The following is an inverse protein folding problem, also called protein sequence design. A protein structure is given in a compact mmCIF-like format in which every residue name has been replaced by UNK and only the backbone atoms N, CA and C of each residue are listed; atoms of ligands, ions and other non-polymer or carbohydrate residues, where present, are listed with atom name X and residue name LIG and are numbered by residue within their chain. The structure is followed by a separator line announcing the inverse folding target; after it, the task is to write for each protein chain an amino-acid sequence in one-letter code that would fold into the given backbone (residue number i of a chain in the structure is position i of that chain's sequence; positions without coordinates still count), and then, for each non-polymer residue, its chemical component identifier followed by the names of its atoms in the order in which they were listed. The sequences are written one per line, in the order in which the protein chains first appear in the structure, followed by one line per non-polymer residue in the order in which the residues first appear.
data_IF_361785167000
#
_entry.id   IF_361785167000
#
_cell.length_a   1.000
_cell.length_b   1.000
_cell.length_c   1.000
_cell.angle_alpha   90.00
_cell.angle_beta   90.00
_cell.angle_gamma   90.00
#
_symmetry.space_group_name_H-M   'P 1'
#
loop_
_entity.id
_entity.type
_entity.pdbx_description
1 polymer ?
#
# COMPACT_ATOMS: atom_id res chain seq x y z
N UNK A 1 6.77 -21.67 2.11
CA UNK A 1 5.25 -20.84 2.86
C UNK A 1 5.17 -19.43 2.88
N UNK A 2 6.31 -18.77 3.05
CA UNK A 2 6.10 -16.92 3.15
C UNK A 2 7.29 -16.88 2.16
N UNK A 3 6.49 -16.17 1.00
CA UNK A 3 7.53 -15.43 -0.05
C UNK A 3 7.97 -14.17 -0.05
N UNK A 4 7.36 -13.23 1.09
CA UNK A 4 6.99 -12.02 1.20
C UNK A 4 6.47 -11.57 2.43
N UNK A 5 7.40 -10.45 3.59
CA UNK A 5 6.99 -10.16 4.90
C UNK A 5 6.82 -8.44 4.67
N UNK A 6 5.50 -7.80 4.76
CA UNK A 6 5.71 -6.91 5.06
C UNK A 6 6.10 -5.89 6.66
N UNK A 7 6.63 -5.63 7.21
CA UNK A 7 6.99 -5.06 8.90
C UNK A 7 6.72 -3.65 8.99
N UNK A 8 5.88 -3.10 9.70
CA UNK A 8 6.02 -1.51 9.98
C UNK A 8 6.62 -1.41 11.05
N UNK A 9 7.94 -0.87 10.98
CA UNK A 9 8.81 -0.88 12.16
C UNK A 9 8.07 0.18 13.02
N UNK A 10 7.26 1.40 12.49
CA UNK A 10 6.71 2.49 13.34
C UNK A 10 5.93 3.14 13.17
N UNK A 11 4.67 3.09 13.56
CA UNK A 11 3.06 3.91 12.95
C UNK A 11 4.18 5.57 13.34
N UNK A 12 4.71 5.61 13.76
CA UNK A 12 5.17 7.16 13.68
C UNK A 12 5.93 7.77 12.70
N UNK A 13 5.84 9.33 12.11
CA UNK A 13 6.09 9.43 11.21
C UNK A 13 6.60 11.44 11.34
N UNK A 14 7.88 11.68 10.85
CA UNK A 14 8.56 12.79 10.78
C UNK A 14 7.36 13.68 9.68
N UNK A 15 6.35 12.87 9.25
CA UNK A 15 5.09 13.54 8.40
C UNK A 15 3.65 13.59 8.89
N UNK A 16 3.32 15.06 8.72
CA UNK A 16 1.73 14.83 9.13
C UNK A 16 0.82 14.74 8.16
N UNK A 17 0.75 13.82 6.81
CA UNK A 17 0.53 14.01 5.42
C UNK A 17 -0.82 13.65 5.55
N UNK A 18 -1.88 15.07 4.71
CA UNK A 18 -2.92 14.95 4.84
C UNK A 18 -3.86 13.67 4.29
N UNK A 19 -3.05 12.88 3.61
CA UNK A 19 -4.11 11.38 3.19
C UNK A 19 -3.67 10.27 3.78
N UNK A 20 -2.80 10.46 5.12
CA UNK A 20 -2.34 9.26 5.49
C UNK A 20 -2.83 8.68 5.95
N UNK A 21 -2.82 7.00 6.09
CA UNK A 21 -3.94 6.20 6.46
C UNK A 21 -3.25 5.55 7.97
N UNK A 22 -2.18 5.65 8.09
CA UNK A 22 -1.45 5.21 9.38
C UNK A 22 -0.68 5.77 10.15
N UNK A 23 0.15 7.05 9.79
CA UNK A 23 0.76 7.78 10.22
C UNK A 23 0.15 8.56 11.58
N UNK A 24 1.28 8.30 13.20
CA UNK A 24 1.12 9.12 13.90
C UNK A 24 1.94 10.35 13.93
N UNK A 25 1.91 11.09 15.05
CA UNK A 25 3.21 11.96 15.70
C UNK A 25 4.43 11.21 15.61
N UNK A 26 5.76 12.00 15.12
CA UNK A 26 6.95 11.30 15.51
C UNK A 26 7.50 11.12 16.87
N UNK A 27 6.85 12.16 17.79
CA UNK A 27 6.81 12.24 18.73
C UNK A 27 5.82 11.55 20.00
N UNK A 28 4.71 10.74 19.62
CA UNK A 28 4.20 9.88 20.28
C UNK A 28 4.35 8.76 21.07
N UNK A 29 4.75 9.26 22.16
CA UNK A 29 5.49 8.63 22.94
C UNK A 29 4.86 6.72 23.68
N UNK A 30 3.48 6.49 23.37
CA UNK A 30 2.79 5.84 23.70
C UNK A 30 2.55 4.82 22.63
N UNK A 31 2.87 5.41 21.49
CA UNK A 31 3.00 4.44 20.25
C UNK A 31 4.87 4.13 20.51
N UNK A 32 5.48 4.83 20.75
CA UNK A 32 7.00 4.13 20.60
C UNK A 32 7.51 3.24 21.71
N UNK A 33 6.01 3.73 23.09
CA UNK A 33 6.65 2.66 24.09
C UNK A 33 6.14 1.44 23.91
N UNK A 34 4.90 0.95 23.03
CA UNK A 34 4.42 0.13 22.82
C UNK A 34 4.95 -0.84 21.10
N UNK A 35 6.02 -0.45 20.62
CA UNK A 35 6.62 -0.15 19.65
C UNK A 35 7.28 -1.86 19.62
N UNK A 36 7.68 -2.79 18.60
CA UNK A 36 7.98 -4.16 18.89
C UNK A 36 9.76 -3.79 19.22
N UNK A 37 10.31 -4.48 20.46
CA UNK A 37 12.17 -4.27 20.72
C UNK A 37 12.70 -5.07 19.82
N UNK A 38 14.10 -3.87 19.20
CA UNK A 38 14.82 -4.67 18.14
C UNK A 38 14.84 -6.03 18.71
N UNK A 39 14.81 -7.01 19.81
CA UNK A 39 14.79 -8.45 20.06
C UNK A 39 13.44 -8.93 19.11
N UNK A 40 12.44 -8.36 19.05
CA UNK A 40 11.01 -8.84 18.70
C UNK A 40 11.47 -8.83 17.21
N UNK A 41 11.70 -7.71 17.16
CA UNK A 41 11.97 -8.00 15.23
C UNK A 41 12.95 -8.63 14.76
N UNK A 42 13.83 -9.11 15.18
CA UNK A 42 14.94 -9.88 15.24
C UNK A 42 14.47 -11.60 14.94
N UNK A 43 13.90 -11.47 15.98
CA UNK A 43 13.09 -12.78 16.14
C UNK A 43 11.97 -12.75 15.03
N UNK A 44 11.45 -12.00 14.48
CA UNK A 44 10.43 -12.28 13.83
C UNK A 44 11.38 -12.60 11.77
N UNK A 45 12.06 -11.78 12.02
CA UNK A 45 12.88 -11.54 10.55
C UNK A 45 13.50 -12.76 10.57
N UNK A 46 14.21 -13.42 11.60
CA UNK A 46 14.54 -14.93 11.94
C UNK A 46 13.39 -16.18 11.33
N UNK A 47 12.30 -16.16 12.15
CA UNK A 47 10.96 -17.20 11.77
C UNK A 47 10.98 -16.81 10.38
N UNK A 48 11.13 -15.20 9.72
CA UNK A 48 10.52 -15.19 8.19
C UNK A 48 11.73 -16.19 7.64
N UNK A 49 12.76 -15.91 7.63
CA UNK A 49 14.05 -16.73 6.63
C UNK A 49 13.64 -17.99 7.12
N UNK A 50 13.38 -18.67 8.34
CA UNK A 50 12.98 -19.86 8.21
C UNK A 50 11.87 -20.66 7.35
N UNK A 51 10.78 -19.68 7.29
CA UNK A 51 9.95 -19.71 6.58
C UNK A 51 10.05 -19.92 5.15
N UNK A 52 10.97 -19.66 4.58
CA UNK A 52 11.60 -19.04 3.47
C UNK A 52 11.40 -17.99 2.38
N UNK A 53 11.03 -16.73 3.46
CA UNK A 53 10.96 -15.95 2.51
C UNK A 53 12.23 -15.39 2.35
N UNK A 54 12.01 -14.62 0.93
CA UNK A 54 12.95 -14.21 0.30
C UNK A 54 13.12 -12.66 0.39
N UNK A 55 12.01 -11.96 0.83
CA UNK A 55 12.41 -10.78 0.86
C UNK A 55 11.58 -10.06 2.30
N UNK A 56 12.12 -8.54 2.56
CA UNK A 56 11.09 -7.88 3.63
C UNK A 56 10.78 -6.78 3.12
N UNK A 57 10.00 -6.03 3.36
CA UNK A 57 9.59 -4.50 3.13
C UNK A 57 9.75 -4.07 4.66
N UNK A 58 10.65 -3.37 4.89
CA UNK A 58 10.46 -2.00 5.71
C UNK A 58 9.61 -0.69 5.69
N UNK A 59 8.60 -0.65 6.47
CA UNK A 59 7.42 0.11 6.37
C UNK A 59 6.95 0.77 7.73
N UNK A 60 5.97 1.44 7.41
CA UNK A 60 4.87 1.68 8.71
C UNK A 60 4.97 3.62 8.24
N UNK A 61 5.24 4.32 9.61
CA UNK A 61 4.73 5.32 9.37
C UNK A 61 6.01 5.78 8.56
N UNK A 62 7.65 6.25 9.36
CA UNK A 62 8.40 6.35 8.90
C UNK A 62 9.64 5.64 9.24
N UNK A 63 10.00 4.34 8.43
CA UNK A 63 11.18 3.65 9.00
C UNK A 63 12.56 3.76 9.57
N UNK A 64 12.94 4.48 9.52
CA UNK A 64 14.15 5.90 9.75
C UNK A 64 13.90 6.52 10.97
N UNK A 65 12.97 6.58 11.67
CA UNK A 65 13.29 7.31 12.74
C UNK A 65 13.48 6.08 13.98
N UNK A 66 13.05 5.01 13.67
CA UNK A 66 13.76 4.00 14.61
C UNK A 66 15.60 4.09 14.71
N UNK A 67 15.88 4.43 16.09
CA UNK A 67 17.18 4.27 16.59
C UNK A 67 18.22 2.99 16.13
N UNK A 68 17.45 1.84 16.30
CA UNK A 68 17.86 0.90 15.49
C UNK A 68 17.86 -0.06 13.98
N UNK A 69 17.35 1.14 13.03
CA UNK A 69 16.93 0.98 11.87
C UNK A 69 18.60 0.54 11.55
N UNK A 70 19.46 0.93 11.51
CA UNK A 70 21.05 0.59 10.75
C UNK A 70 20.79 -0.79 11.23
N UNK A 71 20.93 -1.51 12.30
CA UNK A 71 21.28 -2.74 13.21
C UNK A 71 19.77 -4.12 12.37
N UNK A 72 18.81 -3.44 12.41
CA UNK A 72 17.96 -4.28 11.86
C UNK A 72 18.18 -4.41 10.47
N UNK A 73 18.31 -3.32 9.66
CA UNK A 73 18.57 -3.41 8.41
C UNK A 73 19.86 -4.68 7.74
N UNK A 74 20.80 -4.04 8.48
CA UNK A 74 22.13 -5.16 8.65
C UNK A 74 21.80 -6.77 8.87
N UNK A 75 20.96 -6.73 9.75
CA UNK A 75 20.62 -8.07 10.15
C UNK A 75 20.13 -8.70 9.36
N UNK A 76 18.97 -8.13 8.89
CA UNK A 76 18.06 -8.39 7.54
C UNK A 76 18.60 -8.80 6.54
N UNK A 77 19.78 -8.46 6.23
CA UNK A 77 20.78 -8.42 5.25
C UNK A 77 21.45 -9.55 5.42
N UNK A 78 22.04 -9.82 6.73
CA UNK A 78 23.00 -11.11 6.90
C UNK A 78 21.89 -12.27 7.37
N UNK A 79 20.35 -12.61 7.10
CA UNK A 79 19.77 -13.53 7.24
C UNK A 79 19.73 -13.96 5.44
N UNK A 80 20.06 -13.11 4.43
CA UNK A 80 19.54 -13.16 2.99
C UNK A 80 18.65 -12.66 2.67
N UNK A 81 17.62 -12.01 3.74
CA UNK A 81 16.47 -11.44 2.90
C UNK A 81 17.11 -10.29 1.94
N UNK A 82 16.32 -9.93 0.95
CA UNK A 82 16.14 -8.80 0.26
C UNK A 82 15.51 -7.77 0.92
N UNK A 83 15.65 -6.51 1.21
CA UNK A 83 15.28 -5.33 1.52
C UNK A 83 14.15 -4.70 0.58
N UNK A 84 13.00 -4.06 0.98
CA UNK A 84 12.09 -2.92 0.20
C UNK A 84 11.75 -2.06 1.23
N UNK A 85 12.68 -0.96 1.11
CA UNK A 85 12.07 0.34 1.73
C UNK A 85 11.44 1.05 1.74
N UNK A 86 10.39 1.53 1.68
CA UNK A 86 9.68 2.22 2.01
C UNK A 86 9.93 4.00 3.12
N UNK A 87 9.90 4.59 2.41
CA UNK A 87 10.72 6.07 2.93
C UNK A 87 10.24 7.17 2.67
N UNK A 88 10.46 8.48 3.22
CA UNK A 88 10.19 9.78 2.90
C UNK A 88 11.02 10.39 2.44
N UNK A 89 12.16 9.76 2.42
CA UNK A 89 13.68 10.15 2.60
C UNK A 89 14.19 11.41 3.17
N UNK A 90 13.20 12.05 3.75
CA UNK A 90 13.88 13.20 4.73
C UNK A 90 14.84 12.95 5.95
N UNK A 91 15.00 11.50 6.45
CA UNK A 91 15.97 11.09 7.56
C UNK A 91 16.95 10.41 6.56
N UNK A 92 17.00 10.73 5.29
CA UNK A 92 18.72 10.00 4.64
C UNK A 92 19.86 10.61 5.06
N UNK A 93 20.53 10.30 5.68
CA UNK A 93 21.57 11.07 6.02
C UNK A 93 22.96 10.36 5.47
N UNK A 94 24.00 10.99 4.90
CA UNK A 94 25.28 10.55 4.42
C UNK A 94 25.55 9.00 4.71
N UNK A 95 25.51 9.03 5.97
CA UNK A 95 25.71 7.74 7.12
C UNK A 95 24.87 6.80 5.98
N UNK A 96 23.51 7.08 6.31
CA UNK A 96 22.77 5.68 5.63
C UNK A 96 22.93 6.16 4.03
N UNK A 97 23.02 6.74 3.48
CA UNK A 97 23.44 6.89 1.54
C UNK A 97 24.64 5.72 1.96
N UNK A 98 25.72 6.23 2.76
CA UNK A 98 26.91 5.47 2.23
C UNK A 98 26.46 3.56 2.63
N UNK A 99 25.79 3.71 3.66
CA UNK A 99 25.52 1.73 4.51
C UNK A 99 25.00 1.51 3.33
N UNK A 100 23.68 2.16 2.27
CA UNK A 100 22.72 1.83 1.24
C UNK A 100 23.59 1.70 0.00
N UNK A 101 24.89 2.49 -0.40
CA UNK A 101 25.84 1.72 -1.08
C UNK A 101 26.80 0.70 -0.71
N UNK A 102 27.41 0.61 0.13
CA UNK A 102 28.31 -0.56 0.74
C UNK A 102 27.48 -2.02 0.53
N UNK A 103 26.05 -1.88 1.32
CA UNK A 103 25.37 -2.93 1.73
C UNK A 103 23.44 -2.96 0.35
N UNK A 104 23.81 -2.81 -0.53
CA UNK A 104 22.46 -2.60 -0.73
C UNK A 104 21.29 -3.84 -0.52
N UNK A 105 20.01 -2.73 -0.58
CA UNK A 105 18.51 -3.55 -0.30
C UNK A 105 18.82 -4.83 -0.80
N UNK A 106 18.79 -5.21 -1.90
CA UNK A 106 18.33 -6.05 -2.83
C UNK A 106 17.37 -6.05 -3.67
N UNK A 107 16.69 -5.21 -3.11
CA UNK A 107 15.47 -4.59 -3.94
C UNK A 107 15.50 -3.49 -3.86
N UNK A 108 14.21 -2.62 -4.46
CA UNK A 108 14.43 -1.09 -4.27
C UNK A 108 13.82 0.01 -3.22
N UNK A 109 14.67 0.77 -2.95
CA UNK A 109 13.99 1.58 -2.13
C UNK A 109 12.46 2.50 -3.13
N UNK A 110 11.71 2.76 -1.78
CA UNK A 110 10.56 3.18 -2.75
C UNK A 110 10.58 4.73 -1.90
N UNK A 111 10.20 5.65 -2.45
CA UNK A 111 10.09 7.09 -2.14
C UNK A 111 9.00 7.94 -2.94
N UNK A 112 7.88 8.18 -1.94
CA UNK A 112 7.12 9.10 -2.20
C UNK A 112 6.90 10.14 -1.99
N UNK A 113 6.82 10.99 -3.52
CA UNK A 113 6.98 12.26 -3.60
C UNK A 113 5.57 13.45 -3.09
N UNK A 114 5.35 14.05 -2.35
CA UNK A 114 4.38 14.85 -2.50
C UNK A 114 4.06 16.38 -3.14
N UNK A 115 5.38 16.58 -3.88
CA UNK A 115 5.25 17.72 -4.85
C UNK A 115 6.13 18.29 -5.41
N UNK A 116 6.41 19.08 -6.55
CA UNK A 116 7.36 19.46 -6.70
C UNK A 116 7.92 20.79 -6.39
N UNK A 117 7.61 21.67 -5.33
CA UNK A 117 7.56 22.68 -5.09
C UNK A 117 7.50 22.60 -3.75
N UNK A 118 8.34 23.84 -2.70
CA UNK A 118 7.93 23.54 -1.64
C UNK A 118 6.47 24.02 -0.74
N UNK A 119 5.91 24.58 -1.60
CA UNK A 119 4.55 25.12 -1.35
C UNK A 119 3.76 23.54 -1.45
N UNK A 120 3.97 23.05 -2.77
CA UNK A 120 2.85 21.88 -2.94
C UNK A 120 3.27 20.41 -1.60
N UNK A 121 4.34 20.42 -1.55
CA UNK A 121 4.84 19.09 -0.94
C UNK A 121 4.68 19.97 1.09
N UNK A 122 5.00 20.64 1.06
CA UNK A 122 4.77 21.32 2.62
C UNK A 122 3.02 20.95 2.84
N UNK A 123 2.51 21.72 2.03
CA UNK A 123 0.83 21.74 1.93
C UNK A 123 0.24 20.38 2.10
N UNK A 124 0.73 19.41 1.63
CA UNK A 124 1.00 17.42 2.06
C UNK A 124 1.13 16.96 3.03
N UNK A 125 2.87 16.93 3.40
CA UNK A 125 3.36 16.83 4.76
C UNK A 125 3.08 17.82 5.75
N UNK A 126 2.12 18.44 5.54
CA UNK A 126 2.32 19.69 7.21
C UNK A 126 3.60 19.81 7.94
N UNK A 127 4.63 19.82 7.39
CA UNK A 127 5.76 20.04 8.00
C UNK A 127 6.46 20.91 7.05
N UNK A 128 6.94 22.37 7.61
CA UNK A 128 7.28 23.07 6.83
C UNK A 128 9.15 22.48 6.91
N UNK A 129 9.59 23.23 5.87
CA UNK A 129 11.35 22.88 5.64
C UNK A 129 11.32 20.99 5.10
N UNK A 130 10.00 20.47 5.29
CA UNK A 130 10.49 19.23 4.73
C UNK A 130 10.73 18.47 3.21
N UNK A 131 10.38 19.84 2.40
CA UNK A 131 11.01 19.34 0.99
C UNK A 131 11.97 19.94 0.49
N UNK A 132 12.81 20.58 1.10
CA UNK A 132 14.08 20.72 1.52
C UNK A 132 15.27 19.57 1.54
N UNK A 133 14.35 18.70 2.96
CA UNK A 133 15.27 17.63 3.37
C UNK A 133 14.60 16.61 2.79
N UNK A 134 13.29 16.24 2.23
CA UNK A 134 13.48 15.55 1.12
C UNK A 134 14.41 15.42 -0.25
N UNK A 135 14.67 16.65 -0.78
CA UNK A 135 15.31 16.94 -2.28
C UNK A 135 17.11 16.34 -1.34
N UNK A 136 17.38 16.98 0.07
CA UNK A 136 18.74 16.90 -0.25
C UNK A 136 18.74 14.93 0.23
N UNK A 137 17.91 14.11 1.15
CA UNK A 137 17.53 12.62 1.14
C UNK A 137 17.81 12.44 -0.54
N UNK A 138 16.91 12.83 -1.07
CA UNK A 138 16.85 12.22 -2.54
C UNK A 138 18.34 12.50 -3.00
N UNK A 139 18.99 13.74 -3.46
CA UNK A 139 20.52 14.15 -3.61
C UNK A 139 21.51 13.17 -2.88
N UNK A 140 21.51 12.95 -1.71
CA UNK A 140 22.30 11.90 -1.06
C UNK A 140 22.37 10.52 -2.00
N UNK A 141 20.98 9.69 -2.26
CA UNK A 141 21.01 8.63 -2.73
C UNK A 141 21.56 8.51 -4.35
N UNK A 142 21.38 9.52 -4.66
CA UNK A 142 21.51 9.89 -6.25
C UNK A 142 22.97 9.50 -6.58
N UNK A 143 23.78 10.71 -5.64
CA UNK A 143 25.26 11.46 -5.67
C UNK A 143 26.11 9.56 -5.38
N UNK A 144 25.44 8.98 -4.65
CA UNK A 144 26.04 7.39 -3.89
C UNK A 144 25.92 6.41 -5.36
N UNK A 145 24.52 6.49 -6.09
CA UNK A 145 24.24 5.88 -6.54
C UNK A 145 23.27 4.49 -6.04
N UNK A 146 22.63 4.42 -5.17
CA UNK A 146 21.16 3.91 -4.52
C UNK A 146 20.09 3.65 -5.38
N UNK A 147 19.77 2.53 -5.76
CA UNK A 147 18.73 2.31 -6.46
C UNK A 147 17.47 3.36 -5.87
N UNK A 148 16.97 3.49 -6.32
CA UNK A 148 15.73 4.09 -5.97
C UNK A 148 14.53 4.39 -7.08
N UNK A 149 13.39 4.10 -6.74
CA UNK A 149 11.84 4.78 -7.59
C UNK A 149 11.14 5.34 -6.84
N UNK A 150 10.36 6.06 -7.52
CA UNK A 150 9.74 7.42 -6.59
C UNK A 150 8.26 6.66 -7.10
N UNK A 151 7.05 7.18 -6.33
CA UNK A 151 5.68 7.42 -6.74
C UNK A 151 5.05 8.91 -6.17
N UNK A 152 4.03 9.23 -6.58
CA UNK A 152 3.04 10.40 -6.36
C UNK A 152 2.31 9.57 -5.48
N UNK A 153 1.31 11.05 -4.59
CA UNK A 153 0.44 10.98 -4.34
C UNK A 153 -0.33 12.44 -4.80
N UNK A 154 -1.48 11.84 -5.38
CA UNK A 154 -2.73 13.09 -6.27
C UNK A 154 -3.36 13.79 -5.86
N UNK A 155 -2.94 14.83 -5.08
CA UNK A 155 -3.88 15.85 -4.19
C UNK A 155 -3.72 17.16 -4.60
N UNK A 156 -5.05 17.92 -4.23
CA UNK A 156 -5.40 19.21 -4.72
C UNK A 156 -3.99 19.78 -4.83
N UNK A 157 -3.17 20.21 -3.94
CA UNK A 157 -1.96 21.11 -3.71
C UNK A 157 -0.81 20.49 -4.47
N UNK A 158 -0.98 19.66 -5.31
CA UNK A 158 0.06 19.12 -6.46
C UNK A 158 -0.38 18.52 -7.64
N UNK A 159 -1.52 18.56 -8.00
CA UNK A 159 -2.22 18.03 -9.17
C UNK A 159 -1.88 18.78 -9.95
N UNK A 160 -1.72 19.95 -10.03
CA UNK A 160 -1.08 20.51 -11.48
C UNK A 160 0.38 20.26 -11.82
N UNK A 161 0.93 19.56 -11.19
CA UNK A 161 2.76 19.39 -10.83
C UNK A 161 3.09 17.99 -11.88
N UNK A 162 1.85 17.04 -12.08
CA UNK A 162 1.91 15.58 -12.79
C UNK A 162 3.71 15.46 -13.90
N UNK A 163 3.25 16.16 -14.74
CA UNK A 163 3.85 16.62 -15.79
C UNK A 163 5.71 16.79 -15.19
N UNK A 164 5.65 17.61 -14.22
CA UNK A 164 7.05 18.60 -13.66
C UNK A 164 7.36 16.93 -13.03
N UNK A 165 6.26 16.22 -12.16
CA UNK A 165 6.83 14.64 -11.49
C UNK A 165 7.77 14.12 -12.52
N UNK A 166 6.70 13.26 -13.59
CA UNK A 166 7.08 12.83 -14.40
C UNK A 166 8.20 13.18 -15.05
N UNK A 167 8.67 14.50 -15.71
CA UNK A 167 9.51 14.61 -16.11
C UNK A 167 10.72 14.46 -15.19
N UNK A 168 10.88 14.60 -14.09
CA UNK A 168 11.58 14.60 -12.90
C UNK A 168 12.06 13.09 -12.99
N UNK A 169 10.86 12.01 -12.73
CA UNK A 169 11.07 11.00 -12.34
C UNK A 169 12.14 10.37 -13.19
N UNK A 170 11.71 10.57 -14.53
CA UNK A 170 12.29 9.95 -15.06
C UNK A 170 14.03 9.91 -16.12
N UNK A 171 14.38 11.47 -14.92
CA UNK A 171 16.09 11.52 -14.45
C UNK A 171 16.26 10.44 -13.53
N UNK A 172 16.04 9.67 -12.68
CA UNK A 172 16.09 8.70 -12.10
C UNK A 172 16.48 7.17 -12.46
N UNK A 173 17.62 7.31 -12.48
CA UNK A 173 17.99 5.94 -13.37
C UNK A 173 17.92 4.52 -13.45
N UNK A 174 17.14 4.51 -12.09
CA UNK A 174 16.02 3.33 -11.51
C UNK A 174 14.65 2.99 -12.24
N UNK A 175 14.39 4.30 -12.88
CA UNK A 175 13.01 4.60 -13.53
C UNK A 175 12.84 3.95 -14.69
N UNK A 176 12.02 2.90 -14.60
CA UNK A 176 12.37 2.38 -16.47
C UNK A 176 10.69 2.49 -16.57
N UNK A 177 9.74 3.25 -15.92
CA UNK A 177 8.46 3.48 -16.42
C UNK A 177 8.22 4.76 -15.76
N UNK A 178 7.32 5.50 -16.27
CA UNK A 178 6.63 6.45 -15.31
C UNK A 178 6.49 6.19 -14.18
N UNK A 179 5.93 7.91 -13.11
CA UNK A 179 5.71 6.84 -12.15
C UNK A 179 4.48 6.60 -11.77
N UNK A 180 3.47 5.88 -10.92
CA UNK A 180 2.06 5.73 -10.56
C UNK A 180 1.99 6.50 -9.48
N UNK A 181 0.56 6.72 -9.41
CA UNK A 181 -0.12 8.12 -8.58
C UNK A 181 -1.28 6.91 -7.46
N UNK A 182 -1.06 7.45 -6.39
CA UNK A 182 -1.75 6.98 -5.56
C UNK A 182 -3.02 8.29 -5.73
N UNK A 183 -4.39 7.64 -5.39
CA UNK A 183 -5.55 8.71 -5.87
C UNK A 183 -6.84 8.01 -5.08
N UNK A 184 -6.96 6.96 -4.85
CA UNK A 184 -7.95 6.75 -4.28
C UNK A 184 -7.54 5.85 -2.84
N UNK A 185 -7.15 6.77 -2.14
CA UNK A 185 -7.01 6.87 -0.55
C UNK A 185 -7.33 5.72 0.13
N UNK A 186 -7.14 4.47 0.66
CA UNK A 186 -7.58 4.11 1.84
C UNK A 186 -7.76 4.82 3.31
N UNK A 187 -9.03 4.15 4.25
CA UNK A 187 -8.75 5.19 5.38
C UNK A 187 -8.23 4.60 6.43
N UNK A 188 -8.37 4.96 7.72
CA UNK A 188 -7.74 4.50 8.21
C UNK A 188 -8.24 3.59 8.90
N UNK A 189 -7.53 2.30 9.22
CA UNK A 189 -7.70 0.62 8.96
C UNK A 189 -8.05 0.49 10.20
N UNK A 190 -7.51 1.02 11.74
CA UNK A 190 -7.63 1.52 13.17
C UNK A 190 -8.49 2.20 12.97
N UNK A 191 -9.52 2.75 12.57
CA UNK A 191 -10.68 3.36 12.69
C UNK A 191 -10.28 4.34 13.92
N UNK A 192 -9.29 4.64 14.29
CA UNK A 192 -8.79 5.53 15.34
C UNK A 192 -9.10 7.41 15.42
N UNK A 193 -9.60 7.45 14.11
CA UNK A 193 -9.67 9.12 13.87
C UNK A 193 -11.06 8.98 13.00
N UNK A 194 -11.97 9.82 13.03
CA UNK A 194 -13.10 9.76 12.39
C UNK A 194 -13.26 10.79 11.57
N UNK A 195 -12.52 11.93 11.97
CA UNK A 195 -12.17 13.57 11.63
C UNK A 195 -11.05 12.68 10.50
N UNK A 196 -10.25 12.80 10.72
CA UNK A 196 -8.67 12.28 9.53
C UNK A 196 -10.01 11.44 8.46
N UNK A 197 -10.26 10.37 8.78
CA UNK A 197 -11.10 9.10 7.77
C UNK A 197 -12.10 10.34 6.62
N UNK A 198 -13.05 11.42 7.49
CA UNK A 198 -13.62 12.28 6.84
C UNK A 198 -13.01 13.29 5.78
N UNK A 199 -11.47 13.62 6.31
CA UNK A 199 -10.40 14.52 5.62
C UNK A 199 -9.75 13.17 4.21
N UNK A 200 -9.29 12.57 4.39
CA UNK A 200 -8.85 11.10 3.41
C UNK A 200 -10.19 11.05 2.86
N UNK A 201 -11.20 10.71 2.68
CA UNK A 201 -12.54 10.75 1.65
C UNK A 201 -12.50 11.78 1.21
N UNK A 202 -12.64 13.11 1.70
CA UNK A 202 -12.60 14.48 0.88
C UNK A 202 -11.55 14.90 0.00
N UNK A 203 -10.41 13.85 -0.55
CA UNK A 203 -8.71 13.94 -0.84
C UNK A 203 -8.86 13.41 -2.22
N UNK A 204 -9.79 12.20 -2.43
CA UNK A 204 -9.89 11.11 -2.90
C UNK A 204 -10.37 11.87 -4.31
N UNK A 205 -9.38 11.23 -5.68
CA UNK A 205 -9.89 11.76 -6.78
C UNK A 205 -11.56 11.03 -7.12
N UNK A 206 -12.43 11.70 -7.94
CA UNK A 206 -13.68 11.04 -8.08
C UNK A 206 -13.78 9.93 -9.51
N UNK A 207 -14.52 9.33 -9.70
CA UNK A 207 -14.18 8.17 -10.28
C UNK A 207 -13.58 8.34 -12.04
N UNK A 208 -14.07 9.73 -12.37
CA UNK A 208 -14.10 10.29 -13.77
C UNK A 208 -12.32 10.76 -13.76
N UNK A 209 -12.18 11.64 -12.28
CA UNK A 209 -11.19 12.24 -12.15
C UNK A 209 -9.68 11.28 -12.36
N UNK A 210 -9.94 9.74 -11.58
CA UNK A 210 -9.21 9.00 -11.61
C UNK A 210 -9.06 8.23 -12.91
N UNK A 211 -10.10 8.54 -13.79
CA UNK A 211 -9.96 7.07 -15.31
C UNK A 211 -8.79 8.38 -16.13
N UNK A 212 -9.42 9.82 -15.98
CA UNK A 212 -8.47 10.70 -16.67
C UNK A 212 -7.14 10.74 -16.49
N UNK A 213 -7.02 10.33 -15.13
CA UNK A 213 -5.48 10.15 -15.11
C UNK A 213 -5.07 8.95 -15.44
N UNK A 214 -5.42 8.10 -15.33
CA UNK A 214 -5.22 6.69 -16.31
C UNK A 214 -5.12 6.20 -17.43
N UNK A 215 -5.50 7.43 -18.38
CA UNK A 215 -6.09 7.46 -19.86
C UNK A 215 -4.94 8.43 -20.24
N UNK A 216 -3.95 9.07 -19.20
CA UNK A 216 -2.94 9.82 -20.01
C UNK A 216 -1.81 9.15 -20.83
N UNK A 217 -1.51 7.89 -20.57
CA UNK A 217 -1.19 7.07 -21.10
C UNK A 217 -1.88 5.72 -21.84
N UNK A 218 -2.83 6.05 -22.47
CA UNK A 218 -3.85 5.20 -22.95
C UNK A 218 -3.43 4.29 -23.64
N UNK A 219 -2.49 3.94 -24.36
CA UNK A 219 -1.80 2.84 -25.17
C UNK A 219 -1.26 2.07 -24.18
N UNK A 220 -0.74 2.27 -23.60
CA UNK A 220 0.22 1.30 -21.99
C UNK A 220 -0.81 1.06 -21.41
N UNK A 221 -1.74 1.94 -20.91
CA UNK A 221 -2.86 1.58 -19.97
C UNK A 221 -3.94 0.57 -20.15
N UNK A 222 -3.89 0.52 -21.97
CA UNK A 222 -4.67 -0.68 -22.61
C UNK A 222 -4.49 -1.72 -22.81
N UNK A 223 -3.21 -1.80 -22.75
CA UNK A 223 -2.50 -2.81 -22.92
C UNK A 223 -2.11 -4.14 -22.03
N UNK A 224 -1.73 -3.03 -20.99
CA UNK A 224 -1.92 -3.59 -19.19
C UNK A 224 -3.17 -4.28 -18.81
N UNK A 225 -4.29 -3.35 -19.50
CA UNK A 225 -5.08 -3.80 -18.51
C UNK A 225 -6.23 -4.61 -19.66
N UNK A 226 -5.46 -4.90 -20.66
CA UNK A 226 -6.38 -6.56 -21.52
C UNK A 226 -5.41 -7.70 -20.49
N UNK A 227 -4.55 -7.58 -20.23
CA UNK A 227 -4.00 -8.59 -19.45
C UNK A 227 -4.25 -8.70 -18.29
N UNK A 228 -4.53 -7.66 -17.34
CA UNK A 228 -4.91 -7.77 -16.05
C UNK A 228 -6.53 -8.12 -16.16
N UNK A 229 -7.64 -7.55 -16.65
CA UNK A 229 -8.63 -8.07 -16.97
C UNK A 229 -8.72 -9.44 -16.80
N UNK A 230 -8.22 -10.31 -18.05
CA UNK A 230 -8.17 -11.34 -18.37
C UNK A 230 -7.91 -12.54 -17.18
N UNK A 231 -6.71 -11.99 -16.41
CA UNK A 231 -6.46 -13.16 -15.37
C UNK A 231 -7.30 -12.62 -13.88
N UNK A 232 -7.99 -11.65 -14.01
CA UNK A 232 -8.44 -11.08 -12.06
C UNK A 232 -10.13 -10.29 -12.15
N UNK A 233 -10.26 -10.70 -13.64
CA UNK A 233 -11.69 -10.57 -13.31
C UNK A 233 -12.38 -11.64 -13.21
N UNK A 234 -13.93 -11.65 -12.54
CA UNK A 234 -14.84 -12.86 -12.64
C UNK A 234 -15.37 -12.43 -10.93
N UNK A 235 -16.78 -13.26 -10.94
CA UNK A 235 -17.12 -13.10 -9.62
C UNK A 235 -16.75 -13.49 -8.59
N UNK A 236 -16.50 -12.65 -7.22
CA UNK A 236 -15.93 -12.95 -5.88
C UNK A 236 -16.20 -13.85 -5.33
N UNK A 237 -17.69 -14.37 -5.27
CA UNK A 237 -18.32 -15.62 -4.44
C UNK A 237 -19.06 -14.84 -3.55
N UNK A 238 -18.74 -15.94 -2.49
CA UNK A 238 -19.63 -15.68 -0.98
C UNK A 238 -18.03 -15.78 -0.43
N UNK A 239 -16.95 -15.90 -0.14
CA UNK A 239 -15.93 -16.14 0.21
C UNK A 239 -15.33 -14.51 0.34
N UNK A 240 -14.64 -14.01 1.79
CA UNK A 240 -14.61 -12.80 1.96
C UNK A 240 -13.15 -12.62 1.04
N UNK A 241 -11.94 -13.47 1.53
CA UNK A 241 -10.35 -13.29 1.24
C UNK A 241 -10.36 -14.08 -0.46
N UNK A 242 -10.61 -13.29 -1.48
CA UNK A 242 -10.48 -13.86 -2.70
C UNK A 242 -9.47 -13.53 -3.09
N UNK A 243 -8.57 -13.05 -2.22
CA UNK A 243 -7.49 -12.10 -2.52
C UNK A 243 -5.95 -13.19 -2.70
N UNK A 244 -4.81 -12.68 -2.95
CA UNK A 244 -3.19 -13.39 -2.46
C UNK A 244 -3.07 -13.08 -0.98
N UNK A 245 -4.19 -12.34 -0.27
CA UNK A 245 -3.79 -12.32 1.29
C UNK A 245 -3.26 -13.36 2.08
N UNK A 246 -2.24 -13.42 3.31
CA UNK A 246 -1.83 -14.27 3.85
C UNK A 246 -0.69 -15.28 2.91
N UNK A 247 -0.48 -15.26 1.72
CA UNK A 247 0.33 -15.74 0.77
C UNK A 247 2.15 -14.87 1.34
N UNK A 248 1.85 -13.75 1.11
CA UNK A 248 2.59 -12.56 1.87
C UNK A 248 1.62 -12.41 3.01
N UNK A 249 2.28 -11.85 4.70
CA UNK A 249 2.23 -11.00 5.41
C UNK A 249 2.65 -9.69 5.68
N UNK A 250 1.67 -9.04 6.88
CA UNK A 250 2.38 -8.25 7.41
C UNK A 250 2.31 -7.94 9.01
N UNK A 251 3.41 -7.64 9.64
CA UNK A 251 3.66 -7.52 10.99
C UNK A 251 3.77 -5.55 11.45
N UNK A 252 2.50 -5.21 11.86
CA UNK A 252 2.61 -4.22 12.63
C UNK A 252 3.69 -3.86 13.52
N UNK A 253 3.50 -2.40 14.04
CA UNK A 253 4.53 -1.75 14.95
C UNK A 253 4.26 -2.67 16.14
N UNK A 254 3.70 -3.15 16.17
CA UNK A 254 3.26 -3.78 17.91
C UNK A 254 3.06 -4.96 17.87
N UNK A 255 3.61 -5.97 16.69
CA UNK A 255 3.66 -7.18 16.72
C UNK A 255 2.71 -7.96 16.52
N UNK A 256 1.74 -7.51 15.67
CA UNK A 256 0.72 -8.41 15.58
C UNK A 256 0.75 -9.11 13.62
N UNK A 257 0.84 -10.10 13.26
CA UNK A 257 0.43 -10.32 12.43
C UNK A 257 -0.92 -10.52 11.98
N UNK A 258 -0.53 -10.11 10.75
CA UNK A 258 -2.07 -10.07 9.88
C UNK A 258 -1.65 -10.24 8.20
N UNK A 259 -2.99 -10.51 7.50
CA UNK A 259 -2.87 -11.11 6.19
C UNK A 259 -2.35 -10.34 5.29
N UNK A 260 -2.55 -8.77 5.59
CA UNK A 260 -2.03 -7.76 4.75
C UNK A 260 -2.20 -6.51 5.39
N UNK A 261 -1.74 -5.20 5.02
CA UNK A 261 -0.94 -3.99 5.94
C UNK A 261 -2.02 -3.69 6.11
N UNK A 262 -3.37 -3.73 5.09
CA UNK A 262 -4.77 -2.76 5.16
C UNK A 262 -5.75 -3.61 6.39
N UNK A 263 -5.69 -4.85 6.67
CA UNK A 263 -6.69 -5.72 7.50
C UNK A 263 -6.15 -5.25 8.45
N UNK A 264 -6.29 -4.07 9.36
CA UNK A 264 -6.46 -3.64 10.77
C UNK A 264 -8.03 -4.20 11.67
N UNK A 265 -8.79 -5.03 11.63
CA UNK A 265 -9.73 -5.81 12.57
C UNK A 265 -9.18 -6.23 13.55
N UNK A 266 -9.73 -5.98 14.56
CA UNK A 266 -9.10 -6.82 15.77
C UNK A 266 -8.85 -8.69 16.25
N UNK A 267 -9.91 -8.67 15.28
CA UNK A 267 -10.24 -10.55 15.20
C UNK A 267 -9.53 -11.10 14.52
N UNK A 268 -9.01 -10.30 13.39
CA UNK A 268 -8.32 -10.91 12.06
C UNK A 268 -6.64 -10.44 11.83
N UNK A 269 -6.03 -10.24 13.61
CA UNK A 269 -4.81 -10.10 14.10
C UNK A 269 -4.31 -11.09 14.32
N UNK A 270 -2.80 -12.01 14.86
CA UNK A 270 -2.29 -12.59 15.30
C UNK A 270 -1.05 -12.36 16.35
N UNK A 271 -1.59 -12.30 17.68
CA UNK A 271 -0.34 -11.52 18.82
C UNK A 271 0.74 -12.60 18.90
N UNK A 272 2.08 -11.96 18.44
CA UNK A 272 3.52 -12.47 17.83
C UNK A 272 3.80 -12.63 19.29
N UNK A 273 2.74 -11.66 20.74
CA UNK A 273 3.40 -11.79 21.67
C UNK A 273 3.41 -13.07 22.70
N UNK A 274 2.09 -13.77 21.88
CA UNK A 274 1.93 -15.38 22.23
C UNK A 274 1.83 -16.69 21.47
N UNK A 275 2.36 -16.26 20.46
CA UNK A 275 2.95 -17.07 19.80
C UNK A 275 3.83 -16.95 18.06
N UNK A 276 3.98 -17.59 17.33
CA UNK A 276 5.09 -17.75 16.20
C UNK A 276 4.45 -17.15 14.72
N UNK A 277 4.92 -16.54 13.78
CA UNK A 277 4.99 -16.12 12.79
C UNK A 277 4.26 -17.58 11.86
N UNK A 278 4.75 -18.52 12.49
CA UNK A 278 4.31 -20.34 11.56
C UNK A 278 3.04 -20.46 12.32
N UNK A 279 2.96 -20.37 13.49
CA UNK A 279 1.17 -20.18 14.06
C UNK A 279 0.51 -19.65 13.03
N UNK A 280 0.44 -18.05 13.13
CA UNK A 280 -0.31 -17.13 12.50
C UNK A 280 -0.49 -17.73 11.01
N UNK A 281 0.48 -18.26 10.12
CA UNK A 281 0.57 -18.55 8.85
C UNK A 281 -0.23 -19.97 8.53
N UNK A 282 -0.01 -20.90 9.33
CA UNK A 282 -0.13 -22.45 9.43
C UNK A 282 -1.72 -22.46 10.08
N UNK A 283 -2.29 -21.93 10.67
CA UNK A 283 -2.94 -22.53 11.98
C UNK A 283 -4.15 -21.41 12.18
N UNK A 284 -3.72 -20.18 12.25
CA UNK A 284 -5.01 -18.69 12.28
C UNK A 284 -5.16 -18.02 10.64
N UNK A 285 -4.67 -17.77 10.20
CA UNK A 285 -4.90 -17.25 8.53
C UNK A 285 -5.72 -18.42 7.27
N UNK A 286 -5.43 -19.51 7.80
CA UNK A 286 -6.09 -20.49 7.25
C UNK A 286 -7.68 -20.81 7.52
N UNK A 287 -7.96 -20.47 8.75
CA UNK A 287 -8.98 -20.60 9.45
C UNK A 287 -9.99 -18.83 8.57
N UNK A 288 -8.77 -17.70 8.86
CA UNK A 288 -9.54 -16.61 8.65
C UNK A 288 -9.94 -16.55 6.73
N UNK A 289 -9.27 -16.85 6.40
CA UNK A 289 -9.56 -17.60 4.88
C UNK A 289 -10.77 -18.04 4.41
N UNK A 290 -11.63 -19.17 5.21
CA UNK A 290 -12.48 -19.42 4.96
C UNK A 290 -13.64 -18.86 5.34
N UNK A 291 -13.25 -17.60 5.69
CA UNK A 291 -14.91 -16.84 6.16
C UNK A 291 -15.73 -16.10 5.21
N UNK A 292 -16.87 -16.74 5.65
CA UNK A 292 -18.11 -16.45 4.15
C UNK A 292 -18.63 -15.03 4.61
N UNK A 293 -18.97 -14.08 3.48
CA UNK A 293 -19.93 -13.15 3.84
C UNK A 293 -21.48 -13.34 4.21
N UNK A 294 -21.75 -12.71 4.73
CA UNK A 294 -23.26 -12.79 5.45
C UNK A 294 -23.90 -11.66 5.22
N UNK A 295 -23.72 -10.69 4.94
CA UNK A 295 -24.64 -9.24 4.55
C UNK A 295 -25.26 -9.75 3.46
N UNK A 296 -26.39 -9.45 3.07
CA UNK A 296 -27.19 -9.77 1.86
C UNK A 296 -26.80 -9.21 0.70
N UNK A 297 -26.49 -7.55 0.63
CA UNK A 297 -26.27 -6.26 -0.39
C UNK A 297 -24.79 -7.32 -0.90
N UNK A 298 -23.45 -7.43 -0.08
CA UNK A 298 -22.49 -8.14 -0.31
C UNK A 298 -22.78 -9.07 -1.53
N UNK A 299 -23.91 -10.26 -0.91
CA UNK A 299 -23.98 -11.06 -1.67
C UNK A 299 -24.83 -10.96 -2.70
N UNK A 300 -25.96 -10.16 -2.72
CA UNK A 300 -26.49 -9.83 -3.91
C UNK A 300 -25.84 -9.14 -5.08
N UNK A 301 -24.91 -8.23 -4.90
CA UNK A 301 -23.73 -7.43 -5.55
C UNK A 301 -22.41 -7.78 -5.30
N UNK A 302 -21.62 -7.66 -4.79
CA UNK A 302 -20.53 -8.08 -4.14
C UNK A 302 -20.10 -9.33 -4.92
N UNK A 303 -20.91 -10.48 -4.41
CA UNK A 303 -20.21 -11.50 -4.59
C UNK A 303 -20.88 -12.12 -6.10
N UNK A 304 -21.37 -11.76 -6.95
CA UNK A 304 -21.79 -11.82 -8.65
C UNK A 304 -21.45 -11.04 -9.42
N UNK A 305 -20.18 -9.77 -8.65
CA UNK A 305 -19.90 -8.61 -9.71
C UNK A 305 -18.52 -9.19 -10.59
N UNK A 306 -18.28 -9.22 -11.71
CA UNK A 306 -17.50 -9.78 -12.61
C UNK A 306 -16.25 -8.91 -12.39
N UNK A 307 -16.33 -7.61 -11.81
CA UNK A 307 -15.22 -6.45 -11.93
C UNK A 307 -14.15 -6.51 -10.36
N UNK A 308 -14.47 -7.66 -9.83
CA UNK A 308 -13.55 -8.00 -8.49
C UNK A 308 -12.09 -7.71 -9.16
N UNK A 309 -11.22 -7.54 -9.98
CA UNK A 309 -10.12 -7.14 -10.25
C UNK A 309 -10.00 -5.86 -10.23
N UNK A 310 -11.10 -4.65 -10.79
CA UNK A 310 -10.78 -3.12 -10.72
C UNK A 310 -11.30 -2.85 -9.32
N UNK A 311 -12.24 -3.46 -9.26
CA UNK A 311 -12.98 -3.26 -7.76
C UNK A 311 -12.04 -3.72 -6.31
N UNK A 312 -11.26 -2.92 -5.90
CA UNK A 312 -10.24 -3.14 -4.36
C UNK A 312 -11.46 -3.56 -3.47
N UNK A 313 -12.53 -3.72 -3.49
CA UNK A 313 -13.18 -4.27 -2.50
C UNK A 313 -12.88 -5.67 -1.57
N UNK A 314 -12.52 -5.53 -0.45
CA UNK A 314 -12.01 -6.39 0.20
C UNK A 314 -12.65 -6.37 1.86
N UNK A 315 -12.19 -7.28 2.81
CA UNK A 315 -12.55 -7.08 4.70
C UNK A 315 -11.70 -5.73 4.47
N UNK A 316 -10.78 -5.66 4.47
CA UNK A 316 -10.07 -4.37 4.62
C UNK A 316 -10.64 -3.31 4.56
N UNK A 317 -10.99 -2.98 3.49
CA UNK A 317 -11.43 -1.94 2.83
C UNK A 317 -13.13 -1.75 3.31
N UNK A 318 -13.67 -2.99 3.35
CA UNK A 318 -15.03 -2.88 3.94
C UNK A 318 -14.79 -2.08 5.75
N UNK A 319 -13.73 -2.97 6.36
CA UNK A 319 -13.64 -2.82 7.35
C UNK A 319 -13.45 -0.84 8.07
N UNK A 320 -12.01 -0.57 7.36
CA UNK A 320 -12.33 0.78 7.38
C UNK A 320 -13.09 1.87 7.13
N UNK A 321 -14.14 2.07 5.65
CA UNK A 321 -15.16 2.55 5.41
C UNK A 321 -16.52 2.48 6.53
N UNK A 322 -16.94 1.08 6.67
CA UNK A 322 -17.80 0.85 7.13
C UNK A 322 -18.11 0.37 8.38
N UNK A 323 -16.67 -0.29 8.88
CA UNK A 323 -17.42 -1.08 10.27
C UNK A 323 -17.45 -2.67 10.28
N UNK A 324 -17.60 -3.08 9.32
CA UNK A 324 -18.11 -4.59 9.12
C UNK A 324 -17.26 -4.79 7.80
N UNK A 325 -16.80 -6.30 8.02
CA UNK A 325 -16.18 -7.09 6.89
C UNK A 325 -16.85 -7.36 5.25
N UNK A 326 -17.93 -7.58 5.55
CA UNK A 326 -18.70 -7.51 4.28
C UNK A 326 -19.30 -6.73 3.46
N UNK A 327 -19.57 -5.59 3.79
CA UNK A 327 -20.26 -4.28 3.43
C UNK A 327 -19.64 -3.84 2.29
N UNK A 328 -20.33 -3.38 1.16
CA UNK A 328 -20.33 -2.90 -0.31
C UNK A 328 -19.36 -1.47 0.22
N UNK A 329 -18.31 -1.60 -0.29
CA UNK A 329 -17.87 0.13 -0.57
C UNK A 329 -18.37 1.06 -1.97
N UNK A 330 -18.94 1.41 -1.70
CA UNK A 330 -19.42 2.54 -2.60
C UNK A 330 -18.24 2.97 -3.31
N UNK A 331 -17.77 3.71 -2.83
CA UNK A 331 -16.86 4.46 -3.83
C UNK A 331 -16.20 3.62 -3.92
N UNK A 332 -15.44 2.83 -4.04
CA UNK A 332 -14.62 1.64 -4.64
C UNK A 332 -15.67 1.31 -6.04
N UNK A 333 -16.90 0.32 -5.90
CA UNK A 333 -17.62 0.32 -6.54
C UNK A 333 -17.98 1.17 -7.58
N UNK A 334 -17.83 2.49 -7.58
CA UNK A 334 -18.16 3.42 -8.46
C UNK A 334 -16.77 3.71 -9.08
N UNK A 335 -15.78 3.60 -8.46
CA UNK A 335 -14.33 3.86 -9.31
C UNK A 335 -14.74 2.30 -10.41
N UNK A 336 -14.62 1.05 -10.09
CA UNK A 336 -14.48 0.35 -10.69
C UNK A 336 -15.83 0.67 -11.89
N UNK A 337 -16.87 0.32 -11.64
CA UNK A 337 -17.49 1.04 -12.57
C UNK A 337 -17.17 1.96 -13.60
N UNK A 338 -16.62 3.02 -13.46
CA UNK A 338 -16.32 4.21 -14.46
C UNK A 338 -15.23 3.67 -14.92
N UNK A 339 -13.98 2.73 -14.24
CA UNK A 339 -13.01 2.01 -15.21
C UNK A 339 -13.39 1.60 -16.07
N UNK A 340 -14.41 0.50 -15.41
CA UNK A 340 -14.93 -0.50 -16.99
C UNK A 340 -16.17 -0.32 -18.02
N UNK A 341 -16.61 1.10 -17.69
CA UNK A 341 -16.91 1.58 -18.76
C UNK A 341 -15.51 2.45 -19.99
N UNK A 342 -15.36 3.16 -19.39
CA UNK A 342 -13.90 3.48 -20.05
C UNK A 342 -13.06 2.26 -21.16
N UNK A 343 -13.06 1.68 -20.42
CA UNK A 343 -12.30 -0.22 -21.28
C UNK A 343 -13.45 -0.45 -21.83
N UNK A 344 -14.63 -0.08 -21.98
CA UNK A 344 -15.91 -0.53 -22.66
C UNK A 344 -16.39 -2.23 -22.27
N UNK A 345 -16.06 -2.64 -21.04
CA UNK A 345 -16.55 -3.48 -20.39
C UNK A 345 -17.93 -3.70 -19.92
N UNK A 346 -18.43 -2.19 -19.24
CA UNK A 346 -19.95 -1.81 -19.21
C UNK A 346 -20.35 -0.58 -20.06
N UNK A 347 -21.34 -0.74 -20.37
CA UNK A 347 -22.53 0.22 -20.60
C UNK A 347 -22.87 1.57 -19.72
N UNK A 348 -23.65 2.48 -20.39
CA UNK A 348 -23.57 3.26 -19.33
C UNK A 348 -25.00 2.65 -18.60
N UNK A 349 -25.10 2.65 -17.47
CA UNK A 349 -26.69 1.94 -16.71
C UNK A 349 -26.45 0.98 -16.42
N UNK A 350 -25.41 0.13 -16.60
CA UNK A 350 -25.33 -1.12 -16.44
C UNK A 350 -24.60 -1.74 -15.28
N UNK A 351 -25.14 -2.49 -14.66
CA UNK A 351 -24.40 -2.75 -12.90
C UNK A 351 -23.75 -4.60 -13.11
N UNK A 352 -22.74 -4.00 -13.16
CA UNK A 352 -21.70 -5.41 -13.29
C UNK A 352 -21.72 -7.14 -13.08
N UNK A 353 -22.42 -6.65 -11.74
CA UNK A 353 -23.56 -7.79 -11.00
C UNK A 353 -24.36 -8.84 -11.85
N UNK A 354 -25.29 -7.78 -12.73
CA UNK A 354 -26.45 -8.26 -13.43
C UNK A 354 -25.79 -8.50 -15.14
N UNK A 355 -24.51 -8.39 -15.26
CA UNK A 355 -23.98 -8.62 -16.57
C UNK A 355 -23.63 -10.20 -16.85
N UNK A 356 -24.30 -10.87 -17.61
CA UNK A 356 -24.20 -12.41 -17.77
C UNK A 356 -22.99 -12.77 -19.18
N UNK A 357 -22.79 -12.03 -20.03
CA UNK A 357 -21.84 -11.73 -21.07
C UNK A 357 -20.69 -11.64 -21.08
N UNK A 358 -20.26 -11.48 -19.81
CA UNK A 358 -18.94 -10.85 -19.15
C UNK A 358 -17.69 -11.27 -19.43
N UNK A 359 -17.71 -12.51 -19.93
CA UNK A 359 -16.45 -13.39 -20.51
C UNK A 359 -16.36 -12.44 -22.04
N UNK A 360 -17.27 -12.82 -22.79
CA UNK A 360 -16.87 -12.25 -23.84
C UNK A 360 -16.45 -11.00 -24.38
N UNK A 361 -17.14 -10.05 -23.19
CA UNK A 361 -16.58 -8.27 -22.74
C UNK A 361 -15.30 -8.72 -23.05
N UNK A 362 -14.51 -9.55 -21.86
CA UNK A 362 -13.43 -9.19 -21.24
C UNK A 362 -12.11 -9.93 -22.66
N UNK A 363 -12.58 -10.45 -23.45
CA UNK A 363 -12.14 -11.16 -24.73
C UNK A 363 -11.79 -10.61 -25.98
N UNK A 364 -13.20 -9.25 -25.31
CA UNK A 364 -12.54 -8.47 -26.81
C UNK A 364 -12.02 -7.21 -26.07
N UNK A 365 -11.18 -7.49 -25.17
CA UNK A 365 -9.80 -6.64 -24.83
C UNK A 365 -9.01 -7.03 -25.42
N UNK A 366 -8.78 -8.48 -25.85
CA UNK A 366 -7.66 -8.77 -26.07
C UNK A 366 -7.61 -8.16 -27.84
#
# INVERSE_FOLDING_TARGET
LLGHLDIELTERCNNNCIHCCINLPEDDRRAQEAEMSNATVKRVLTEAAALGCLSVRFTGGEPLLREDFEELYLFARRLGLKVLLFTNARLVTAQLADLFARVPPGELMETTVYGMKPASYEAVSRVPGSYAEFRRGVDLLLDRRVPFIVKGALLPPNRGEMAEFEAWAATIPAMDKPPGFSMFFNLRGRRDSRAKNRQIAGLRATPEQGVAVLNRQRGAYLSEMAQFCTKFMGPAGDRLFGCGAGHGTCVDAYGRAQMCMGLRHPEMTYDLGSGSLRDALTRFFPVLRERKATNPDYLARCARCFLKGLCEQCPAKSWAENGTLDSPVEYLCRVAHAQARDLGLLREGEKAWEVSDWRNRIERLR
#
